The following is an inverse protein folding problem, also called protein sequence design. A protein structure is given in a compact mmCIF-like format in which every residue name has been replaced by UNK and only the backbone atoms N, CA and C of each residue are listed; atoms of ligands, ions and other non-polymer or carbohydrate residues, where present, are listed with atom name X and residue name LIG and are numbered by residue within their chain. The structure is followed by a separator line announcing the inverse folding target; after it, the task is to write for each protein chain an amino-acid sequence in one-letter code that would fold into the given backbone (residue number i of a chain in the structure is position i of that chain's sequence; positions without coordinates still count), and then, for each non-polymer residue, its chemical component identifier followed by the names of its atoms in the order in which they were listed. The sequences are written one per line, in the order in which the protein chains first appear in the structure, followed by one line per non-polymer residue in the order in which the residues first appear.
data_IF_976613568733
#
_entry.id   IF_976613568733
#
_cell.length_a   1.000
_cell.length_b   1.000
_cell.length_c   1.000
_cell.angle_alpha   90.00
_cell.angle_beta   90.00
_cell.angle_gamma   90.00
#
_symmetry.space_group_name_H-M   'P 1'
#
loop_
_entity.id
_entity.type
_entity.pdbx_description
1 polymer ?
#
# COMPACT_ATOMS: atom_id res chain seq x y z
N UNK A 1 -43.95 9.86 31.12
CA UNK A 1 -43.07 8.74 30.63
C UNK A 1 -42.77 8.56 29.41
N UNK A 2 -42.02 8.41 28.59
CA UNK A 2 -42.10 8.43 26.92
C UNK A 2 -41.31 7.06 26.06
N UNK A 3 -42.20 6.30 25.31
CA UNK A 3 -42.83 5.52 24.91
C UNK A 3 -41.88 4.85 23.86
N UNK A 4 -41.39 3.43 23.91
CA UNK A 4 -40.80 2.72 22.85
C UNK A 4 -41.27 3.22 21.59
N UNK A 5 -40.37 2.88 20.45
CA UNK A 5 -40.62 2.38 18.93
C UNK A 5 -39.23 1.51 18.50
N UNK A 6 -38.67 0.42 17.85
CA UNK A 6 -39.01 -0.62 17.59
C UNK A 6 -39.21 -0.19 15.76
N UNK A 7 -38.53 -1.39 14.81
CA UNK A 7 -38.06 -1.21 13.08
C UNK A 7 -37.36 -0.47 12.74
N UNK A 8 -36.29 -0.98 11.99
CA UNK A 8 -36.33 -1.32 10.73
C UNK A 8 -36.71 -0.18 9.31
N UNK A 9 -35.38 0.39 8.43
CA UNK A 9 -35.93 0.60 7.13
C UNK A 9 -34.79 0.21 6.55
N UNK A 10 -34.58 -1.16 6.31
CA UNK A 10 -35.03 -1.47 4.60
C UNK A 10 -35.31 0.34 3.53
N UNK A 11 -34.25 0.38 2.84
CA UNK A 11 -34.01 1.20 2.07
C UNK A 11 -34.37 0.08 0.69
N UNK A 12 -35.80 0.50 0.34
CA UNK A 12 -36.62 -0.40 -0.92
C UNK A 12 -36.23 0.83 -2.31
N UNK A 13 -35.98 0.29 -3.55
CA UNK A 13 -35.92 0.53 -4.49
C UNK A 13 -36.65 1.73 -4.75
N UNK A 14 -35.67 2.63 -6.28
CA UNK A 14 -36.60 3.39 -7.25
C UNK A 14 -36.86 5.03 -6.79
N UNK A 15 -36.46 5.79 -7.53
CA UNK A 15 -36.74 7.11 -8.38
C UNK A 15 -35.75 7.03 -9.48
N UNK A 16 -35.66 6.56 -10.66
CA UNK A 16 -35.02 7.05 -11.83
C UNK A 16 -34.99 7.92 -12.07
N UNK A 17 -33.80 9.06 -12.53
CA UNK A 17 -34.20 9.94 -13.84
C UNK A 17 -33.19 9.33 -14.50
N UNK A 18 -33.68 9.71 -15.95
CA UNK A 18 -33.13 9.93 -17.54
C UNK A 18 -32.43 10.87 -17.26
N UNK A 19 -30.53 10.74 -16.85
CA UNK A 19 -29.46 11.18 -16.90
C UNK A 19 -29.07 10.90 -18.38
N UNK A 20 -29.17 12.13 -19.22
CA UNK A 20 -28.80 12.24 -20.86
C UNK A 20 -27.48 11.72 -20.54
N UNK A 21 -27.08 10.92 -22.20
CA UNK A 21 -26.18 10.17 -22.47
C UNK A 21 -24.99 11.33 -22.75
N UNK A 22 -24.27 12.05 -21.54
CA UNK A 22 -22.93 12.42 -21.57
C UNK A 22 -21.36 11.27 -21.81
N UNK A 23 -21.91 11.49 -23.21
CA UNK A 23 -20.84 10.06 -23.59
C UNK A 23 -19.81 9.34 -22.38
N UNK A 24 -19.76 8.86 -21.43
CA UNK A 24 -18.46 9.09 -20.61
C UNK A 24 -17.46 8.18 -21.24
N UNK A 25 -16.39 8.83 -21.51
CA UNK A 25 -15.19 8.07 -22.09
C UNK A 25 -15.00 6.99 -21.59
N UNK A 26 -15.21 5.77 -22.60
CA UNK A 26 -14.78 4.65 -22.75
C UNK A 26 -13.33 3.89 -22.32
N UNK A 27 -13.34 4.12 -20.79
CA UNK A 27 -11.87 3.89 -20.24
C UNK A 27 -12.35 2.00 -20.41
N UNK A 28 -11.43 1.34 -20.80
CA UNK A 28 -11.52 -0.08 -20.77
C UNK A 28 -11.84 -0.72 -19.55
N UNK A 29 -12.11 -1.59 -19.17
CA UNK A 29 -12.28 -1.65 -17.71
C UNK A 29 -11.26 -2.48 -16.76
N UNK A 30 -11.33 -1.95 -16.38
CA UNK A 30 -9.28 -2.23 -15.19
C UNK A 30 -9.78 -3.63 -14.91
N UNK A 31 -8.87 -4.71 -14.97
CA UNK A 31 -8.87 -6.06 -14.45
C UNK A 31 -9.06 -5.99 -13.19
N UNK A 32 -10.00 -6.67 -12.28
CA UNK A 32 -10.40 -6.73 -10.91
C UNK A 32 -9.37 -7.62 -10.29
N UNK A 33 -9.51 -7.06 -9.24
CA UNK A 33 -8.40 -7.46 -8.24
C UNK A 33 -8.75 -8.62 -7.71
N UNK A 34 -8.57 -9.80 -7.64
CA UNK A 34 -8.79 -10.88 -7.34
C UNK A 34 -8.25 -11.75 -6.08
N UNK A 35 -9.55 -11.75 -4.60
CA UNK A 35 -8.78 -12.59 -3.66
C UNK A 35 -9.98 -14.19 -3.20
N UNK A 36 -8.89 -15.29 -4.01
CA UNK A 36 -9.37 -16.07 -4.21
C UNK A 36 -9.71 -16.80 -3.02
N UNK A 37 -8.69 -16.90 -2.18
CA UNK A 37 -9.09 -16.98 -0.64
C UNK A 37 -10.09 -16.54 0.18
N UNK A 38 -10.47 -15.45 -0.18
CA UNK A 38 -12.10 -14.70 0.17
C UNK A 38 -13.42 -14.66 -0.43
N UNK A 39 -13.03 -15.29 -1.93
CA UNK A 39 -14.10 -15.70 -2.63
C UNK A 39 -15.04 -13.94 -3.06
N UNK A 40 -13.91 -13.52 -3.33
CA UNK A 40 -13.90 -11.84 -3.88
C UNK A 40 -13.03 -11.34 -4.88
N UNK A 41 -14.09 -10.60 -5.74
CA UNK A 41 -12.92 -9.31 -6.46
C UNK A 41 -14.04 -8.60 -6.62
N UNK A 42 -12.59 -7.35 -7.01
CA UNK A 42 -12.91 -5.48 -6.59
C UNK A 42 -12.44 -4.81 -7.38
N UNK A 43 -12.94 -4.18 -8.02
CA UNK A 43 -12.28 -3.18 -9.05
C UNK A 43 -11.67 -1.92 -8.12
N UNK A 44 -10.49 -1.70 -8.94
CA UNK A 44 -9.68 -0.59 -7.69
C UNK A 44 -10.12 0.61 -7.89
N UNK A 45 -9.68 1.27 -6.93
CA UNK A 45 -9.98 2.75 -6.94
C UNK A 45 -8.46 3.26 -7.48
N UNK A 46 -8.26 3.06 -8.65
CA UNK A 46 -6.80 3.78 -8.96
C UNK A 46 -6.91 4.89 -9.96
N UNK A 47 -6.72 6.20 -9.33
CA UNK A 47 -6.65 7.53 -9.99
C UNK A 47 -5.39 7.99 -9.72
N UNK A 48 -4.67 8.81 -10.22
CA UNK A 48 -3.62 10.01 -10.12
C UNK A 48 -3.55 10.53 -9.13
N UNK A 49 -2.86 10.53 -8.18
CA UNK A 49 -2.60 11.50 -7.15
C UNK A 49 -1.86 12.44 -6.92
N UNK A 50 -1.39 13.38 -6.18
CA UNK A 50 0.01 14.00 -6.13
C UNK A 50 0.22 13.93 -4.79
N UNK A 51 1.61 14.29 -4.41
CA UNK A 51 2.06 14.05 -2.61
C UNK A 51 2.48 12.53 -2.38
N UNK A 52 2.34 12.62 -1.00
CA UNK A 52 2.07 11.25 -0.20
C UNK A 52 0.54 10.69 -0.91
N UNK A 53 0.55 8.91 -0.83
CA UNK A 53 -0.73 8.69 -1.59
C UNK A 53 -0.25 6.90 -0.81
N UNK A 54 -1.45 6.38 -0.24
CA UNK A 54 -1.51 5.19 0.01
C UNK A 54 -2.12 4.21 -0.84
N UNK A 55 -1.70 3.68 -1.82
CA UNK A 55 -1.91 2.95 -3.06
C UNK A 55 -2.69 1.91 -2.53
N UNK A 56 -2.19 0.72 -1.87
CA UNK A 56 -2.77 -0.57 -1.49
C UNK A 56 -1.96 -1.07 -0.01
N UNK A 57 -2.91 -1.67 0.51
CA UNK A 57 -2.63 -2.44 2.07
C UNK A 57 -3.23 -4.06 2.23
N UNK A 58 -2.49 -4.47 2.45
CA UNK A 58 -3.29 -6.00 3.14
C UNK A 58 -2.28 -6.23 4.11
N UNK A 59 -2.95 -7.54 4.62
CA UNK A 59 -2.71 -8.08 6.19
C UNK A 59 -2.69 -9.44 6.50
N UNK A 60 -1.82 -10.11 6.65
CA UNK A 60 -1.77 -11.49 7.47
C UNK A 60 -2.69 -11.07 8.44
N UNK A 61 -3.22 -12.75 9.09
CA UNK A 61 -4.04 -12.77 9.94
C UNK A 61 -3.44 -12.03 11.62
N UNK A 62 -4.50 -11.53 12.24
CA UNK A 62 -3.61 -11.05 12.99
C UNK A 62 -2.96 -12.00 14.43
N UNK A 63 -1.89 -12.29 15.16
CA UNK A 63 -1.36 -12.84 15.87
C UNK A 63 -0.91 -11.35 17.22
N UNK A 64 -1.03 -12.28 18.96
CA UNK A 64 -0.18 -11.02 19.78
C UNK A 64 -0.44 -9.63 19.43
N UNK A 65 -2.10 -9.45 18.84
CA UNK A 65 -2.14 -8.06 19.45
C UNK A 65 -2.12 -7.10 17.50
N UNK A 66 -1.30 -8.03 17.00
CA UNK A 66 -0.84 -6.96 15.80
C UNK A 66 -0.98 -7.79 14.35
N UNK A 67 -1.08 -7.27 13.02
CA UNK A 67 -1.40 -7.78 11.92
C UNK A 67 -0.23 -7.35 10.77
N UNK A 68 0.66 -8.30 10.93
CA UNK A 68 1.58 -8.45 9.69
C UNK A 68 0.79 -7.83 8.37
N UNK A 69 1.41 -7.03 8.02
CA UNK A 69 1.31 -6.06 6.56
C UNK A 69 2.03 -6.02 5.69
N UNK A 70 1.85 -6.14 4.44
CA UNK A 70 2.39 -5.62 3.40
C UNK A 70 1.75 -3.74 2.71
N UNK A 71 2.04 -2.49 2.89
CA UNK A 71 1.60 -1.76 1.88
C UNK A 71 2.42 -0.96 0.87
N UNK A 72 1.79 -0.56 0.04
CA UNK A 72 2.68 0.32 -1.38
C UNK A 72 2.09 1.95 -1.11
N UNK A 73 3.12 2.90 -0.72
CA UNK A 73 3.19 4.23 -0.65
C UNK A 73 3.40 4.47 -2.01
N UNK A 74 2.77 5.67 -2.95
CA UNK A 74 4.04 6.51 -4.09
C UNK A 74 3.97 8.37 -2.98
N UNK A 75 5.21 8.56 -3.74
CA UNK A 75 5.56 9.65 -3.11
C UNK A 75 6.27 10.63 -3.97
N UNK A 76 5.66 11.83 -4.66
CA UNK A 76 6.02 12.62 -5.01
C UNK A 76 7.49 13.02 -5.02
N UNK A 77 8.40 12.97 -5.70
CA UNK A 77 10.04 12.88 -5.67
C UNK A 77 10.89 13.53 -6.86
N UNK A 78 11.50 14.57 -7.11
CA UNK A 78 11.67 15.30 -8.48
C UNK A 78 13.75 14.97 -8.09
N UNK A 79 13.91 14.14 -6.90
CA UNK A 79 15.86 13.84 -6.51
C UNK A 79 15.95 12.35 -6.93
N UNK A 80 17.07 11.97 -6.89
CA UNK A 80 17.96 11.17 -7.78
C UNK A 80 17.49 9.81 -6.27
N UNK A 81 17.77 8.86 -6.75
CA UNK A 81 17.43 7.82 -5.69
C UNK A 81 18.81 7.44 -4.64
N UNK A 82 19.86 8.17 -4.93
CA UNK A 82 20.84 8.25 -3.89
C UNK A 82 20.42 9.20 -2.92
N UNK A 83 19.87 10.15 -3.36
CA UNK A 83 19.70 11.47 -2.30
C UNK A 83 17.98 11.23 -1.73
N UNK A 84 16.95 10.24 -2.07
CA UNK A 84 16.26 9.29 -1.38
C UNK A 84 16.57 8.75 -0.75
N UNK A 85 17.64 7.99 -0.71
CA UNK A 85 18.54 6.51 0.31
C UNK A 85 18.86 7.47 0.94
N UNK A 86 19.55 8.78 1.00
CA UNK A 86 20.40 9.43 2.10
C UNK A 86 19.48 10.10 2.97
N UNK A 87 18.61 10.51 2.62
CA UNK A 87 17.14 11.17 3.25
C UNK A 87 16.29 10.44 3.88
N UNK A 88 16.08 8.84 3.72
CA UNK A 88 15.85 7.52 4.62
C UNK A 88 16.34 7.21 5.52
N UNK A 89 18.03 7.48 5.37
CA UNK A 89 18.89 7.12 6.25
C UNK A 89 19.16 7.88 7.66
N UNK A 90 18.35 9.14 6.94
CA UNK A 90 18.71 10.55 7.96
C UNK A 90 17.58 10.23 8.72
N UNK A 91 16.59 10.16 8.39
CA UNK A 91 14.72 9.58 8.74
C UNK A 91 15.29 8.63 10.14
N UNK A 92 16.01 7.70 9.66
CA UNK A 92 15.99 5.96 10.36
C UNK A 92 17.01 6.72 11.85
N UNK A 93 18.10 7.32 11.51
CA UNK A 93 18.30 7.97 12.42
C UNK A 93 18.22 8.53 13.27
N UNK A 94 17.31 9.88 13.31
CA UNK A 94 16.45 10.74 13.78
C UNK A 94 15.52 10.05 14.66
N UNK A 95 14.80 9.16 13.89
CA UNK A 95 13.67 7.80 14.69
C UNK A 95 14.88 6.94 15.36
N UNK A 96 15.89 7.19 15.45
CA UNK A 96 16.63 5.65 16.60
C UNK A 96 16.29 4.74 15.93
N UNK A 97 16.18 4.09 14.76
CA UNK A 97 16.02 3.10 14.01
C UNK A 97 16.95 2.48 13.39
N UNK A 98 17.17 0.75 13.49
CA UNK A 98 18.62 0.21 13.46
C UNK A 98 18.01 -0.43 12.00
N UNK A 99 19.47 -0.04 11.42
CA UNK A 99 19.31 -0.62 9.93
C UNK A 99 19.88 -1.71 10.18
N UNK A 100 19.42 -2.97 9.82
CA UNK A 100 19.70 -4.71 9.30
C UNK A 100 20.66 -4.53 8.16
N UNK A 101 19.94 -4.30 7.03
CA UNK A 101 20.74 -4.15 5.85
C UNK A 101 20.30 -3.11 4.84
N UNK A 102 20.92 -2.80 3.48
CA UNK A 102 20.85 -1.79 2.55
C UNK A 102 21.04 -2.46 1.26
N UNK A 103 20.48 -2.01 0.22
CA UNK A 103 21.12 -2.32 -0.99
C UNK A 103 20.66 -1.64 -2.11
N UNK A 104 21.28 -1.71 -2.97
CA UNK A 104 21.02 -1.03 -4.19
C UNK A 104 21.11 -1.76 -5.49
N UNK A 105 20.08 -2.62 -5.55
CA UNK A 105 19.63 -3.73 -6.75
C UNK A 105 20.40 -3.27 -7.99
N UNK A 106 19.92 -1.75 -8.50
CA UNK A 106 19.79 -1.33 -9.75
C UNK A 106 19.90 0.46 -9.32
N UNK A 107 20.07 1.01 -10.51
CA UNK A 107 19.95 2.45 -10.03
C UNK A 107 19.09 2.83 -9.43
N UNK A 108 17.74 2.29 -10.16
CA UNK A 108 16.23 2.92 -9.47
C UNK A 108 15.45 2.55 -8.60
N UNK A 109 16.24 1.19 -7.97
CA UNK A 109 15.59 0.06 -6.95
C UNK A 109 16.71 0.20 -5.55
N UNK A 110 16.09 0.71 -4.29
CA UNK A 110 16.80 0.63 -3.41
C UNK A 110 16.27 -0.72 -2.22
N UNK A 111 16.68 -1.46 -1.04
CA UNK A 111 15.95 -2.20 -0.72
C UNK A 111 16.77 -1.90 0.89
N UNK A 112 15.52 -2.07 1.79
CA UNK A 112 16.01 -1.95 3.40
C UNK A 112 15.54 -2.73 4.44
N UNK A 113 16.42 -3.44 4.96
CA UNK A 113 15.32 -4.22 6.32
C UNK A 113 15.82 -3.09 7.99
N UNK A 114 15.61 -3.10 8.52
CA UNK A 114 15.24 -2.30 9.49
C UNK A 114 14.20 -2.64 10.44
N UNK A 115 14.79 -2.56 11.96
CA UNK A 115 14.26 -2.65 13.38
C UNK A 115 14.05 -1.38 14.16
N UNK A 116 12.93 -1.25 15.04
CA UNK A 116 13.09 0.20 16.19
C UNK A 116 11.79 -0.25 16.46
N UNK A 117 11.66 0.80 17.70
CA UNK A 117 10.58 0.80 18.08
C UNK A 117 9.44 1.85 17.67
N UNK A 118 7.89 1.58 17.50
CA UNK A 118 6.83 2.78 17.50
C UNK A 118 5.40 2.46 18.06
N UNK A 119 5.22 3.48 19.17
CA UNK A 119 3.51 3.51 19.86
C UNK A 119 4.14 2.29 21.08
N UNK A 120 5.05 2.13 21.36
CA UNK A 120 5.72 1.37 22.54
C UNK A 120 6.01 -0.43 21.81
N UNK A 121 5.91 -0.86 20.40
CA UNK A 121 5.50 -1.82 19.47
C UNK A 121 7.24 -1.79 19.19
N UNK A 122 8.18 -3.01 19.57
CA UNK A 122 9.10 -3.25 18.45
C UNK A 122 8.83 -3.83 17.45
N UNK A 123 9.06 -3.32 16.49
CA UNK A 123 8.80 -3.50 15.02
C UNK A 123 9.79 -3.70 13.96
N UNK A 124 9.50 -4.46 12.85
CA UNK A 124 10.14 -4.85 12.13
C UNK A 124 10.11 -4.72 10.40
N UNK A 125 11.03 -4.20 9.53
CA UNK A 125 10.22 -3.69 8.24
C UNK A 125 11.54 -4.02 7.63
N UNK A 126 10.75 -4.50 6.12
CA UNK A 126 11.51 -4.93 4.79
C UNK A 126 10.77 -3.86 3.67
N UNK A 127 11.62 -3.42 3.46
CA UNK A 127 11.14 -2.08 2.50
C UNK A 127 11.77 -2.11 1.33
N UNK A 128 11.31 -2.06 -0.06
CA UNK A 128 11.94 -1.82 -1.33
C UNK A 128 11.43 -0.63 -1.68
N UNK A 129 11.94 0.31 -2.10
CA UNK A 129 11.40 1.92 -2.69
C UNK A 129 12.19 1.84 -4.48
N UNK A 130 11.61 1.91 -5.02
CA UNK A 130 11.71 2.27 -6.89
C UNK A 130 11.47 3.52 -6.94
N UNK A 131 12.31 4.37 -7.45
CA UNK A 131 12.21 5.61 -7.99
C UNK A 131 11.96 5.83 -9.51
N UNK A 132 10.83 6.32 -9.63
CA UNK A 132 10.59 6.17 -11.59
C UNK A 132 9.32 7.09 -11.75
N UNK A 133 9.89 8.41 -13.02
CA UNK A 133 9.47 9.39 -13.62
C UNK A 133 8.63 10.28 -12.40
N UNK A 134 9.83 11.05 -11.62
CA UNK A 134 9.32 11.54 -10.41
C UNK A 134 8.55 11.22 -9.47
N UNK A 135 8.92 9.82 -9.09
CA UNK A 135 7.95 9.05 -7.90
C UNK A 135 8.42 8.12 -7.32
N UNK A 136 8.66 7.70 -6.13
CA UNK A 136 9.02 6.45 -5.45
C UNK A 136 7.94 6.11 -5.05
N UNK A 137 8.00 4.72 -5.45
CA UNK A 137 7.27 3.68 -4.72
C UNK A 137 7.76 3.28 -3.69
N UNK A 138 7.43 3.25 -2.79
CA UNK A 138 7.72 2.45 -1.67
C UNK A 138 6.73 1.24 -0.77
N UNK A 139 7.36 0.33 -1.11
CA UNK A 139 6.77 -0.81 -0.85
C UNK A 139 7.25 -1.74 0.40
N UNK A 140 6.48 -1.66 1.59
CA UNK A 140 6.89 -1.95 2.99
C UNK A 140 6.13 -3.21 3.29
N UNK A 141 7.21 -4.60 4.08
CA UNK A 141 6.51 -5.06 4.88
C UNK A 141 6.74 -4.71 6.03
N UNK A 142 5.62 -4.86 6.95
CA UNK A 142 5.69 -4.72 8.88
C UNK A 142 4.93 -6.13 9.77
N UNK A 143 6.01 -6.12 10.90
CA UNK A 143 5.33 -6.89 11.58
C UNK A 143 6.16 -6.62 12.76
N UNK A 144 5.57 -7.53 14.25
CA UNK A 144 6.47 -7.44 15.63
C UNK A 144 7.95 -8.18 15.32
N UNK A 145 8.58 -7.81 16.09
CA UNK A 145 9.95 -8.61 16.51
C UNK A 145 9.55 -9.95 16.48
N UNK A 146 8.79 -10.01 17.72
CA UNK A 146 8.03 -11.79 17.54
C UNK A 146 7.67 -12.23 16.11
N UNK A 147 6.95 -11.54 15.87
CA UNK A 147 6.12 -12.48 14.62
C UNK A 147 7.44 -12.51 13.40
N UNK A 148 8.49 -11.55 13.13
CA UNK A 148 9.30 -11.29 11.96
C UNK A 148 9.82 -12.73 11.77
N UNK A 149 10.40 -13.35 12.43
CA UNK A 149 10.95 -14.90 12.57
C UNK A 149 9.74 -15.89 11.60
N UNK A 150 8.76 -15.63 11.89
CA UNK A 150 7.54 -16.57 11.11
C UNK A 150 7.03 -15.99 10.01
N UNK A 151 6.75 -14.99 9.72
CA UNK A 151 6.38 -14.33 8.82
C UNK A 151 7.02 -13.75 7.74
N UNK A 152 8.16 -13.39 8.45
CA UNK A 152 9.48 -12.49 7.60
C UNK A 152 9.25 -12.76 6.07
N UNK A 153 9.47 -14.05 5.42
CA UNK A 153 9.47 -14.69 4.28
C UNK A 153 8.69 -14.73 3.56
N UNK A 154 7.29 -14.98 3.88
CA UNK A 154 6.36 -14.40 2.91
C UNK A 154 5.90 -13.06 3.04
N UNK A 155 6.13 -12.32 3.79
CA UNK A 155 6.25 -10.70 3.77
C UNK A 155 7.17 -10.09 2.57
N UNK A 156 8.62 -10.78 3.12
CA UNK A 156 9.64 -10.28 2.35
C UNK A 156 9.55 -10.32 0.32
N UNK A 157 9.04 -12.05 0.46
CA UNK A 157 8.32 -13.08 -0.95
C UNK A 157 7.29 -11.62 -1.97
N UNK A 158 6.41 -11.15 -1.06
CA UNK A 158 5.56 -10.29 -1.86
C UNK A 158 6.05 -8.80 -1.85
N UNK A 159 6.52 -8.32 -0.89
CA UNK A 159 7.50 -6.80 -1.20
C UNK A 159 8.04 -6.92 -2.57
N UNK A 160 9.28 -8.70 -2.54
CA UNK A 160 9.71 -8.79 -3.91
C UNK A 160 9.06 -8.71 -5.05
N UNK A 161 8.09 -9.80 -4.96
CA UNK A 161 6.78 -9.20 -6.19
C UNK A 161 6.95 -8.36 -6.74
N UNK A 162 6.81 -6.87 -6.16
CA UNK A 162 6.80 -5.72 -6.74
C UNK A 162 7.80 -5.46 -8.18
N UNK A 163 6.65 -4.99 -8.97
CA UNK A 163 7.37 -4.87 -10.35
C UNK A 163 6.73 -3.62 -10.79
N UNK A 164 7.28 -2.80 -11.67
CA UNK A 164 6.93 -1.51 -12.48
C UNK A 164 6.06 -2.62 -13.81
N UNK A 165 4.89 -2.05 -13.65
CA UNK A 165 4.27 -2.43 -14.64
C UNK A 165 4.51 -1.14 -15.97
N UNK A 166 4.54 -1.27 -17.34
CA UNK A 166 4.41 0.11 -18.26
C UNK A 166 3.52 0.81 -18.08
N UNK A 167 3.78 2.29 -18.44
CA UNK A 167 2.23 3.42 -18.22
C UNK A 167 0.99 2.55 -19.55
N UNK A 168 0.37 2.14 -19.44
CA UNK A 168 -1.00 1.87 -19.99
C UNK A 168 -1.09 3.61 -21.13
N UNK A 169 -1.03 2.88 -22.17
CA UNK A 169 -1.49 3.83 -23.17
C UNK A 169 -2.67 4.86 -22.31
N UNK A 170 -2.46 6.13 -23.19
CA UNK A 170 -4.04 7.12 -22.86
C UNK A 170 -4.61 6.54 -23.34
N UNK A 171 -6.24 6.47 -23.06
CA UNK A 171 -7.29 6.16 -23.87
C UNK A 171 -6.89 7.61 -24.66
N UNK A 172 -7.54 7.64 -26.04
CA UNK A 172 -7.42 8.43 -27.32
C UNK A 172 -8.97 9.58 -26.64
#
# INVERSE_FOLDING_TARGET
MKQAILLGTLCLCCLAAPAGNAGQPTTKPMDKLVFPNHGFAISPLDQPAKGVNQVFFMFLPASGGFAPNVNVQTQTYEGTLDEYVALSLNHFKEAKIAIISSSKPDKDTAVFEYSGRMEERALHWYAKAVLKGGTAYLVTATATEDQWKEVSQKLKSCVDSFEMIPPQPKPE
#
